data_IF_095227887338
#
_entry.id   IF_095227887338
#
_cell.length_a   1.000
_cell.length_b   1.000
_cell.length_c   1.000
_cell.angle_alpha   90.00
_cell.angle_beta   90.00
_cell.angle_gamma   90.00
#
_symmetry.space_group_name_H-M   'P 1'
#
loop_
_entity.id
_entity.type
_entity.pdbx_description
1 polymer ?
#
# COMPACT_ATOMS: atom_id res chain seq x y z
N UNK A 1 11.35 -7.22 12.59
CA UNK A 1 10.32 -6.61 11.61
C UNK A 1 9.36 -6.73 12.70
N UNK A 2 8.17 -6.21 12.33
CA UNK A 2 6.72 -6.35 13.00
C UNK A 2 6.07 -7.24 12.45
N UNK A 3 4.90 -8.09 13.08
CA UNK A 3 4.33 -9.53 12.83
C UNK A 3 3.39 -8.94 11.13
N UNK A 4 2.59 -7.70 11.61
CA UNK A 4 1.37 -7.35 10.45
C UNK A 4 2.55 -7.16 9.31
N UNK A 5 3.66 -6.84 9.41
CA UNK A 5 4.54 -6.37 8.06
C UNK A 5 4.30 -7.39 6.79
N UNK A 6 4.91 -8.87 7.59
CA UNK A 6 5.13 -9.86 7.42
C UNK A 6 3.98 -10.67 6.50
N UNK A 7 3.20 -10.50 7.49
CA UNK A 7 1.39 -11.11 6.90
C UNK A 7 0.81 -10.06 6.14
N UNK A 8 1.08 -8.61 5.84
CA UNK A 8 0.52 -8.22 4.30
C UNK A 8 1.63 -8.17 3.65
N UNK A 9 3.22 -8.84 3.68
CA UNK A 9 4.53 -9.03 2.58
C UNK A 9 3.77 -10.36 1.87
N UNK A 10 2.94 -11.16 2.31
CA UNK A 10 2.55 -12.42 2.56
C UNK A 10 1.47 -12.63 1.54
N UNK A 11 0.40 -11.94 1.75
CA UNK A 11 -0.34 -11.69 1.07
C UNK A 11 -0.57 -10.90 -0.36
N UNK A 12 0.65 -9.60 -0.29
CA UNK A 12 0.57 -9.08 -1.45
C UNK A 12 0.99 -10.27 -2.58
N UNK A 13 2.22 -11.10 -1.63
CA UNK A 13 3.07 -11.78 -2.75
C UNK A 13 1.85 -13.06 -3.49
N UNK A 14 0.89 -13.69 -2.83
CA UNK A 14 -0.18 -14.34 -2.94
C UNK A 14 -0.77 -13.56 -4.21
N UNK A 15 -1.39 -12.33 -4.09
CA UNK A 15 -1.90 -11.78 -4.81
C UNK A 15 -1.19 -11.33 -6.25
N UNK A 16 -0.14 -11.48 -6.21
CA UNK A 16 0.66 -10.79 -7.55
C UNK A 16 1.18 -12.57 -7.90
N UNK A 17 0.77 -13.61 -7.59
CA UNK A 17 0.85 -14.90 -8.01
C UNK A 17 0.32 -15.43 -9.20
N UNK A 18 0.45 -16.47 -10.13
CA UNK A 18 -0.34 -16.71 -11.66
C UNK A 18 -1.14 -17.90 -10.81
N UNK A 19 -1.29 -18.09 -9.93
CA UNK A 19 -2.69 -19.12 -9.21
C UNK A 19 -3.97 -18.09 -8.41
N UNK A 20 -5.02 -18.35 -9.47
CA UNK A 20 -6.08 -18.05 -9.54
C UNK A 20 -6.66 -17.73 -8.01
N UNK A 21 -6.41 -19.52 -7.90
CA UNK A 21 -6.94 -19.57 -6.15
C UNK A 21 -6.34 -18.80 -5.04
N UNK A 22 -5.18 -18.59 -4.93
CA UNK A 22 -4.67 -17.73 -3.64
C UNK A 22 -4.52 -16.34 -4.01
N UNK A 23 -4.43 -15.87 -5.62
CA UNK A 23 -4.95 -14.31 -6.09
C UNK A 23 -6.31 -14.31 -5.54
N UNK A 24 -7.76 -14.82 -5.77
CA UNK A 24 -8.70 -14.47 -5.29
C UNK A 24 -8.66 -14.59 -3.66
N UNK A 25 -8.06 -15.48 -2.88
CA UNK A 25 -7.93 -15.26 -1.34
C UNK A 25 -6.96 -14.49 -0.58
N UNK A 26 -6.12 -13.59 -1.96
CA UNK A 26 -5.35 -12.78 -1.08
C UNK A 26 -6.03 -11.32 -1.12
N UNK A 27 -7.10 -11.31 -2.56
CA UNK A 27 -7.33 -9.84 -2.65
C UNK A 27 -8.65 -9.61 -2.24
N UNK A 28 -9.39 -10.69 -1.56
CA UNK A 28 -10.26 -10.55 -0.18
C UNK A 28 -9.33 -10.18 1.16
N UNK A 29 -8.58 -10.98 1.23
CA UNK A 29 -7.90 -10.50 2.33
C UNK A 29 -7.27 -8.87 2.32
N UNK A 30 -6.78 -8.67 1.65
CA UNK A 30 -6.27 -7.11 1.28
C UNK A 30 -7.45 -6.32 1.30
N UNK A 31 -8.05 -5.98 0.80
CA UNK A 31 -9.47 -5.90 0.54
C UNK A 31 -10.49 -5.71 2.10
N UNK A 32 -10.09 -6.75 3.14
CA UNK A 32 -10.91 -6.77 4.20
C UNK A 32 -9.57 -5.91 5.09
N UNK A 33 -8.85 -5.69 4.60
CA UNK A 33 -7.45 -4.54 6.21
C UNK A 33 -8.10 -2.96 5.02
N UNK A 34 -8.74 -3.07 3.72
CA UNK A 34 -8.55 -1.27 3.70
C UNK A 34 -9.45 -0.23 4.95
N UNK A 35 -10.20 -1.07 5.73
CA UNK A 35 -10.23 -0.05 7.09
C UNK A 35 -9.88 -0.37 8.59
N UNK A 36 -8.81 -1.39 8.46
CA UNK A 36 -7.98 -1.24 9.42
C UNK A 36 -6.61 -0.26 9.74
N UNK A 37 -6.54 0.04 10.75
CA UNK A 37 -5.92 0.92 11.22
C UNK A 37 -4.50 0.97 10.87
N UNK A 38 -3.52 1.49 10.39
CA UNK A 38 -1.85 0.95 9.92
C UNK A 38 -1.70 0.11 8.78
N UNK A 39 -3.30 -0.35 8.04
CA UNK A 39 -2.77 -0.68 6.77
C UNK A 39 -1.66 -0.21 6.06
N UNK A 40 -2.50 1.17 6.00
CA UNK A 40 -1.22 1.85 4.44
C UNK A 40 -0.56 2.14 4.95
N UNK A 41 0.22 2.61 5.83
CA UNK A 41 1.33 2.58 6.54
C UNK A 41 2.20 1.34 6.07
N UNK A 42 2.24 0.34 6.52
CA UNK A 42 2.59 -1.31 6.01
C UNK A 42 2.61 -1.29 4.69
N UNK A 43 1.47 -0.67 3.92
CA UNK A 43 1.44 -1.05 2.08
C UNK A 43 2.93 -0.54 1.49
N UNK A 44 2.77 1.05 2.61
CA UNK A 44 4.10 2.22 2.12
C UNK A 44 5.38 1.71 2.37
N UNK A 45 5.14 0.70 3.20
CA UNK A 45 6.68 0.27 3.80
C UNK A 45 6.84 -1.04 2.83
N UNK A 46 6.28 -1.67 2.76
CA UNK A 46 6.51 -2.36 1.41
C UNK A 46 6.84 -1.65 -0.01
N UNK A 47 5.72 -1.02 -0.58
CA UNK A 47 6.50 -0.19 -1.84
C UNK A 47 7.68 0.84 -1.71
N UNK A 48 8.02 1.10 -0.36
CA UNK A 48 9.50 1.93 -0.23
C UNK A 48 10.49 0.86 -0.17
N UNK A 49 10.39 -0.39 -0.20
CA UNK A 49 11.65 -1.09 0.35
C UNK A 49 11.86 -1.91 -1.19
N UNK A 50 13.02 -1.73 -1.15
CA UNK A 50 13.65 -1.92 -2.99
C UNK A 50 13.99 -3.26 -2.85
N UNK A 51 14.18 -3.92 -1.82
CA UNK A 51 14.55 -5.47 -1.43
C UNK A 51 13.57 -6.08 -1.93
N UNK A 52 12.46 -5.97 -1.96
CA UNK A 52 11.00 -6.69 -2.14
C UNK A 52 11.08 -6.25 -4.14
N UNK A 53 10.57 -8.04 -4.57
CA UNK A 53 10.32 -7.99 -5.81
C UNK A 53 9.23 -6.64 -6.33
N UNK A 54 9.47 -6.20 -7.82
CA UNK A 54 8.47 -5.18 -8.45
C UNK A 54 7.42 -5.31 -8.64
N UNK A 55 7.27 -6.61 -8.62
CA UNK A 55 5.61 -6.71 -9.19
C UNK A 55 4.76 -6.78 -7.59
N UNK A 56 5.08 -6.96 -6.75
CA UNK A 56 4.97 -6.84 -5.20
C UNK A 56 4.96 -5.44 -4.82
N UNK A 57 5.56 -4.44 -5.27
CA UNK A 57 6.26 -2.95 -4.84
C UNK A 57 4.76 -2.48 -5.28
N UNK A 58 4.85 -2.68 -6.96
CA UNK A 58 3.58 -2.17 -7.86
C UNK A 58 2.25 -2.50 -7.23
N UNK A 59 1.97 -3.75 -6.70
CA UNK A 59 0.78 -4.34 -6.64
C UNK A 59 0.72 -3.49 -4.66
N UNK A 60 1.17 -2.76 -4.15
CA UNK A 60 1.40 -2.36 -2.56
C UNK A 60 1.27 -0.50 -3.38
N UNK A 61 1.85 -0.10 -4.29
CA UNK A 61 1.54 1.04 -5.09
C UNK A 61 0.27 1.42 -5.36
N UNK A 62 -0.68 0.02 -5.77
CA UNK A 62 -2.05 0.56 -6.77
C UNK A 62 -2.75 0.14 -5.19
N UNK A 63 -2.68 -0.50 -3.91
CA UNK A 63 -3.56 -0.72 -3.20
C UNK A 63 -3.62 0.52 -2.42
N UNK A 64 -2.28 1.70 -2.20
CA UNK A 64 -2.35 2.43 -1.43
C UNK A 64 -3.11 3.63 -2.18
N UNK A 65 -2.67 3.77 -3.51
CA UNK A 65 -3.90 5.11 -4.69
C UNK A 65 -5.03 4.61 -4.35
N UNK A 66 -5.64 3.28 -4.39
CA UNK A 66 -7.17 3.24 -4.65
C UNK A 66 -7.67 3.17 -3.07
N UNK A 67 -6.54 3.04 -1.78
CA UNK A 67 -7.25 3.33 -0.34
C UNK A 67 -7.31 4.86 -0.28
N UNK A 68 -5.81 6.04 -1.42
CA UNK A 68 -6.30 7.09 -0.72
C UNK A 68 -7.40 7.48 -1.45
N UNK A 69 -7.34 7.61 -2.59
CA UNK A 69 -8.79 7.77 -3.53
C UNK A 69 -10.00 7.87 -2.72
N UNK A 70 -10.44 6.27 -1.74
CA UNK A 70 -11.70 6.08 -1.31
C UNK A 70 -11.52 6.53 0.24
N UNK A 71 -10.40 6.56 0.65
CA UNK A 71 -10.45 6.96 2.61
C UNK A 71 -9.80 8.23 2.76
N UNK A 72 -9.25 8.83 1.68
CA UNK A 72 -8.62 10.01 2.39
C UNK A 72 -9.04 11.46 3.10
N UNK A 73 -10.59 11.78 2.60
CA UNK A 73 -11.31 12.57 2.78
C UNK A 73 -11.91 12.42 4.19
N UNK A 74 -11.69 13.24 5.18
CA UNK A 74 -12.40 13.09 6.75
C UNK A 74 -14.00 12.71 6.69
N UNK A 75 -14.83 12.71 5.38
CA UNK A 75 -15.87 12.81 5.72
C UNK A 75 -16.20 11.26 5.13
N UNK A 76 -15.04 10.75 4.64
CA UNK A 76 -15.43 9.34 3.77
C UNK A 76 -15.58 8.37 4.85
N UNK A 77 -16.56 7.47 4.45
CA UNK A 77 -16.92 6.48 5.65
C UNK A 77 -15.52 5.32 5.71
N UNK A 78 -15.38 5.57 7.16
CA UNK A 78 -14.05 4.53 7.13
C UNK A 78 -12.65 5.56 6.95
N UNK A 79 -12.78 6.73 7.19
CA UNK A 79 -11.71 7.16 6.73
C UNK A 79 -10.18 7.57 7.62
N UNK A 80 -8.99 7.36 6.83
CA UNK A 80 -7.78 6.60 6.78
C UNK A 80 -7.85 7.51 8.50
N UNK A 81 -6.99 7.04 9.52
CA UNK A 81 -7.30 8.12 10.89
C UNK A 81 -6.01 9.41 10.49
N UNK A 82 -6.12 10.47 10.61
CA UNK A 82 -5.19 11.30 11.22
C UNK A 82 -4.03 11.77 10.97
N UNK A 83 -3.45 10.50 11.93
CA UNK A 83 -2.06 10.42 12.35
C UNK A 83 -1.56 9.08 11.58
N UNK A 84 -2.16 8.13 10.64
CA UNK A 84 -1.72 7.44 10.08
C UNK A 84 -1.35 8.62 8.60
N UNK A 85 -2.31 9.51 8.47
CA UNK A 85 -2.26 10.32 7.26
C UNK A 85 -0.88 11.10 7.25
N UNK A 86 -0.78 11.30 8.45
CA UNK A 86 0.85 12.03 8.78
C UNK A 86 1.66 11.23 8.50
N UNK A 87 1.83 10.05 8.65
CA UNK A 87 3.03 9.04 8.54
C UNK A 87 3.61 8.77 7.42
N UNK A 88 2.35 8.40 6.30
CA UNK A 88 2.11 8.60 5.05
C UNK A 88 2.77 9.23 4.07
N UNK A 89 2.28 10.65 5.15
CA UNK A 89 3.11 11.73 3.96
C UNK A 89 4.22 12.28 3.91
N UNK A 90 4.42 12.00 5.20
CA UNK A 90 5.81 11.82 5.73
C UNK A 90 7.24 10.76 4.82
N UNK A 91 6.73 9.87 4.85
CA UNK A 91 7.28 8.52 4.36
C UNK A 91 7.47 8.86 2.71
N UNK A 92 6.08 9.10 2.10
CA UNK A 92 6.05 9.39 1.19
C UNK A 92 7.22 10.39 0.11
N UNK A 93 7.57 11.67 1.25
CA UNK A 93 8.15 12.64 1.14
C UNK A 93 9.99 11.84 1.70
N UNK A 94 10.29 10.32 1.87
CA UNK A 94 11.49 9.93 1.76
C UNK A 94 11.65 8.96 0.95
N UNK A 95 10.42 8.22 0.24
CA UNK A 95 10.73 7.11 -0.50
C UNK A 95 10.80 7.88 -2.58
N UNK A 96 10.10 9.05 -2.25
CA UNK A 96 9.26 9.42 -3.88
C UNK A 96 10.79 9.93 -4.64
N UNK A 97 12.39 9.70 -4.32
CA UNK A 97 13.54 9.31 -5.27
C UNK A 97 13.37 7.67 -5.51
N UNK A 98 12.94 7.44 -6.15
CA UNK A 98 12.95 5.84 -5.89
C UNK A 98 13.23 5.10 -7.61
N UNK A 99 14.51 4.54 -7.66
CA UNK A 99 14.81 4.35 -8.63
C UNK A 99 13.93 3.96 -10.05
N UNK A 100 12.65 3.25 -9.77
CA UNK A 100 11.99 2.83 -11.02
C UNK A 100 11.10 4.15 -11.07
N UNK A 101 11.03 4.71 -12.77
CA UNK A 101 10.21 5.92 -12.87
C UNK A 101 8.65 5.38 -12.55
N UNK A 102 8.28 3.77 -13.02
CA UNK A 102 6.89 3.81 -12.46
C UNK A 102 6.83 4.11 -11.72
N UNK A 103 7.70 3.40 -10.31
CA UNK A 103 6.83 4.10 -8.74
C UNK A 103 6.57 5.35 -8.63
N UNK A 104 8.00 5.74 -8.91
CA UNK A 104 8.08 7.46 -8.57
C UNK A 104 6.97 8.41 -8.73
N UNK A 105 6.51 8.00 -10.00
CA UNK A 105 5.38 8.65 -10.71
C UNK A 105 4.06 8.09 -9.74
N UNK A 106 3.88 6.95 -8.99
CA UNK A 106 2.93 6.91 -8.78
C UNK A 106 2.57 7.24 -7.17
N UNK A 107 4.21 7.50 -6.40
CA UNK A 107 4.06 8.04 -5.50
C UNK A 107 3.85 9.71 -5.36
N UNK A 108 4.39 10.63 -6.37
CA UNK A 108 3.81 11.77 -7.13
C UNK A 108 2.38 12.16 -6.65
N UNK A 109 1.45 10.87 -8.27
CA UNK A 109 0.69 11.21 -7.94
C UNK A 109 -0.68 10.96 -6.48
N UNK A 110 0.17 10.28 -5.71
CA UNK A 110 -0.52 10.23 -4.48
C UNK A 110 -0.23 11.34 -3.48
N UNK A 111 1.16 11.74 -3.73
CA UNK A 111 1.33 13.39 -2.88
C UNK A 111 0.34 14.21 -3.19
N UNK A 112 -0.02 14.77 -4.88
CA UNK A 112 -0.90 14.95 -5.43
C UNK A 112 -2.82 15.63 -4.69
N UNK A 113 -2.59 14.51 -3.96
CA UNK A 113 -4.25 13.99 -3.54
C UNK A 113 -4.61 15.09 -2.28
#
# INVERSE_FOLDING_TARGET
>A
MDNHYHVVLDALTKASSQNAELLKIAERQLKSWETERGFYSILLNVACDKTVDLDIRWLSVLCIKNGVDRYWRKTAPNAIANDEKIAIKQKLLTCFNDPINQIALQFAVIISK
#
